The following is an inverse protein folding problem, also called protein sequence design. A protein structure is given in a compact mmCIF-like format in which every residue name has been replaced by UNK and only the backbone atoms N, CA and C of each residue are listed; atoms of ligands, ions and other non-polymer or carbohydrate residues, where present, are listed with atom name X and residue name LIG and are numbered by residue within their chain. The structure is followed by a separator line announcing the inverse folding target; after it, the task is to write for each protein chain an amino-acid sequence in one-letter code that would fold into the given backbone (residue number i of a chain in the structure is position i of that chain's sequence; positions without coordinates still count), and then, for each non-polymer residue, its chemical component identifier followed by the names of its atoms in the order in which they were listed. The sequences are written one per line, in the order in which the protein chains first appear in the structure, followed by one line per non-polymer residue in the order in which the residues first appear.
data_IF_450492431960
#
_entry.id   IF_450492431960
#
_cell.length_a   1.000
_cell.length_b   1.000
_cell.length_c   1.000
_cell.angle_alpha   90.00
_cell.angle_beta   90.00
_cell.angle_gamma   90.00
#
_symmetry.space_group_name_H-M   'P 1'
#
loop_
_entity.id
_entity.type
_entity.pdbx_description
1 polymer ?
#
# COMPACT_ATOMS: atom_id res chain seq x y z
N UNK A 1 -7.86 0.67 19.34
CA UNK A 1 -9.27 -0.44 19.02
C UNK A 1 -9.80 -0.46 17.22
N UNK A 2 -9.72 0.75 16.80
CA UNK A 2 -10.37 0.77 15.31
C UNK A 2 -9.70 0.85 14.36
N UNK A 3 -8.32 0.93 14.66
CA UNK A 3 -6.82 0.41 13.44
C UNK A 3 -6.90 -0.89 13.37
N UNK A 4 -7.24 -1.86 14.42
CA UNK A 4 -6.80 -2.68 14.76
C UNK A 4 -8.31 -4.01 13.42
N UNK A 5 -9.42 -3.34 13.68
CA UNK A 5 -10.83 -3.86 12.82
C UNK A 5 -10.52 -3.33 11.02
N UNK A 6 -9.98 -2.31 11.05
CA UNK A 6 -9.88 -2.44 9.73
C UNK A 6 -8.36 -3.11 8.84
N UNK A 7 -7.59 -3.41 9.31
CA UNK A 7 -6.96 -4.11 8.45
C UNK A 7 -7.18 -5.60 8.21
N UNK A 8 -7.87 -6.25 9.56
CA UNK A 8 -8.94 -7.42 9.52
C UNK A 8 -9.83 -7.48 8.50
N UNK A 9 -10.51 -6.49 8.14
CA UNK A 9 -11.59 -6.31 7.45
C UNK A 9 -10.86 -6.37 5.78
N UNK A 10 -9.90 -5.41 5.98
CA UNK A 10 -9.01 -5.57 4.44
C UNK A 10 -8.61 -6.83 4.34
N UNK A 11 -8.01 -7.36 4.99
CA UNK A 11 -7.11 -9.10 4.99
C UNK A 11 -8.32 -9.89 4.80
N UNK A 12 -9.47 -9.80 5.70
CA UNK A 12 -11.10 -11.04 5.08
C UNK A 12 -11.40 -10.23 3.17
N UNK A 13 -11.49 -9.03 3.11
CA UNK A 13 -11.45 -9.04 1.70
C UNK A 13 -10.88 -9.22 0.71
N UNK A 14 -9.97 -9.14 0.99
CA UNK A 14 -8.37 -9.56 0.42
C UNK A 14 -7.83 -10.62 0.07
N UNK A 15 -7.77 -11.71 1.47
CA UNK A 15 -7.19 -12.82 1.11
C UNK A 15 -8.30 -13.58 1.48
N UNK A 16 -9.12 -13.94 2.15
CA UNK A 16 -10.45 -14.70 2.24
C UNK A 16 -11.65 -14.68 1.08
N UNK A 17 -11.92 -13.89 0.64
CA UNK A 17 -12.73 -13.40 -0.03
C UNK A 17 -12.35 -13.01 -1.77
N UNK A 18 -11.05 -13.13 -1.50
CA UNK A 18 -10.44 -12.76 -2.67
C UNK A 18 -10.76 -11.96 -3.94
N UNK A 19 -11.28 -10.88 -2.99
CA UNK A 19 -11.70 -9.20 -3.92
C UNK A 19 -10.46 -8.67 -4.56
N UNK A 20 -11.22 -8.15 -5.60
CA UNK A 20 -10.06 -7.10 -6.29
C UNK A 20 -10.11 -5.77 -5.60
N UNK A 21 -9.43 -4.97 -5.41
CA UNK A 21 -8.72 -3.68 -4.89
C UNK A 21 -8.77 -2.65 -6.04
N UNK A 22 -8.78 -1.54 -5.95
CA UNK A 22 -8.36 -0.75 -6.47
C UNK A 22 -7.86 0.54 -5.61
N UNK A 23 -7.29 1.49 -6.16
CA UNK A 23 -6.44 2.73 -5.71
C UNK A 23 -7.35 3.68 -5.81
N UNK A 24 -7.05 4.56 -4.87
CA UNK A 24 -7.86 6.28 -4.59
C UNK A 24 -7.02 7.17 -4.47
N UNK A 25 -6.26 8.22 -5.21
CA UNK A 25 -5.86 8.76 -5.00
C UNK A 25 -6.24 9.90 -4.08
N UNK A 26 -4.98 10.85 -3.32
CA UNK A 26 -4.93 11.44 -2.60
C UNK A 26 -5.48 12.80 -2.79
N UNK A 27 -5.89 13.89 -2.55
CA UNK A 27 -6.58 15.00 -2.39
C UNK A 27 -5.39 16.30 -2.37
N UNK A 28 -4.35 15.65 -1.98
CA UNK A 28 -3.07 16.37 -1.67
C UNK A 28 -2.31 17.32 -2.73
N UNK A 29 -2.71 16.80 -4.00
CA UNK A 29 -2.37 17.71 -5.20
C UNK A 29 -3.38 18.65 -5.41
N UNK A 30 -3.21 19.86 -4.92
CA UNK A 30 -3.72 20.82 -5.64
C UNK A 30 -3.35 20.91 -7.11
N UNK A 31 -3.66 20.66 -8.23
CA UNK A 31 -3.76 21.44 -9.78
C UNK A 31 -2.37 22.46 -10.18
N UNK A 32 -1.20 22.12 -9.69
CA UNK A 32 -0.14 22.92 -9.54
C UNK A 32 0.64 22.32 -10.91
N UNK A 33 0.54 23.16 -11.80
CA UNK A 33 1.54 22.72 -12.53
C UNK A 33 2.70 23.08 -12.85
N UNK A 34 3.23 22.91 -11.40
CA UNK A 34 4.88 22.85 -11.52
C UNK A 34 5.88 21.89 -11.52
N UNK A 35 6.27 21.61 -12.47
CA UNK A 35 7.40 21.04 -13.18
C UNK A 35 8.53 21.03 -11.58
N UNK A 36 8.21 19.85 -10.39
CA UNK A 36 9.07 19.43 -9.64
C UNK A 36 9.09 17.86 -9.18
N UNK A 37 10.19 17.61 -10.07
CA UNK A 37 10.84 15.99 -9.54
C UNK A 37 10.67 15.74 -7.91
N UNK A 38 9.31 15.49 -8.01
CA UNK A 38 9.05 14.73 -6.14
C UNK A 38 10.05 13.34 -6.85
N UNK A 39 11.76 13.62 -6.23
CA UNK A 39 12.01 12.74 -5.94
C UNK A 39 11.26 11.81 -4.40
N UNK A 40 10.35 11.10 -4.35
CA UNK A 40 9.90 10.45 -3.45
C UNK A 40 11.02 9.67 -2.60
N UNK A 41 11.29 10.36 -2.13
CA UNK A 41 12.01 9.55 -0.58
C UNK A 41 10.80 8.04 -0.45
N UNK A 42 11.91 6.62 -0.99
CA UNK A 42 11.35 6.17 -0.41
C UNK A 42 11.53 6.01 1.25
N UNK A 43 11.54 6.91 2.37
CA UNK A 43 11.70 6.77 3.50
C UNK A 43 9.45 6.64 4.10
N UNK A 44 9.65 5.41 4.82
CA UNK A 44 8.49 4.99 5.26
C UNK A 44 7.80 6.21 6.03
N UNK A 45 8.82 6.86 6.88
CA UNK A 45 8.34 8.05 7.17
C UNK A 45 7.31 8.90 6.52
N UNK A 46 7.44 9.05 5.09
CA UNK A 46 6.86 10.31 4.25
C UNK A 46 4.91 9.26 4.14
N UNK A 47 5.34 8.11 4.70
CA UNK A 47 3.61 7.40 4.04
C UNK A 47 3.27 7.11 5.38
N UNK A 48 3.51 6.80 6.70
CA UNK A 48 2.71 7.73 7.96
C UNK A 48 2.13 8.55 8.44
N UNK A 49 0.63 8.86 8.14
CA UNK A 49 0.17 9.73 9.04
C UNK A 49 0.11 9.11 10.07
N UNK A 50 0.85 9.87 11.43
CA UNK A 50 0.11 9.95 12.75
C UNK A 50 -1.82 9.50 12.15
N UNK A 51 -2.47 8.00 12.67
CA UNK A 51 -3.44 8.35 13.08
C UNK A 51 -4.08 9.81 14.12
N UNK A 52 -4.60 10.54 13.92
CA UNK A 52 -4.91 11.16 14.68
C UNK A 52 -6.83 10.23 15.39
N UNK A 53 -6.99 10.35 16.51
CA UNK A 53 -7.93 9.69 17.49
C UNK A 53 -9.46 9.89 16.75
N UNK A 54 -9.49 11.36 16.45
CA UNK A 54 -10.27 12.77 15.50
C UNK A 54 -11.02 12.34 14.41
N UNK A 55 -10.11 11.13 13.19
CA UNK A 55 -10.15 11.02 12.40
C UNK A 55 -11.27 9.59 12.65
N UNK A 56 -12.87 10.22 12.04
CA UNK A 56 -13.53 8.39 12.36
C UNK A 56 -13.72 8.29 11.32
N UNK A 57 -13.31 7.26 10.49
CA UNK A 57 -13.92 6.76 8.87
C UNK A 57 -14.51 5.07 9.55
N UNK A 58 -15.42 4.63 10.21
CA UNK A 58 -15.86 3.71 10.21
C UNK A 58 -16.36 3.22 8.83
N UNK A 59 -17.17 3.92 8.00
CA UNK A 59 -17.23 3.52 6.66
C UNK A 59 -16.16 3.52 5.75
N UNK A 60 -15.45 4.24 5.87
CA UNK A 60 -14.28 3.90 4.62
C UNK A 60 -13.08 2.83 4.33
N UNK A 61 -13.53 1.66 5.37
CA UNK A 61 -12.68 0.31 5.54
C UNK A 61 -12.88 -1.05 4.74
N UNK A 62 -14.57 -0.66 4.41
CA UNK A 62 -15.32 -1.77 3.67
C UNK A 62 -15.41 -1.55 2.27
N UNK A 63 -14.54 -0.71 1.83
CA UNK A 63 -14.97 -0.43 0.31
C UNK A 63 -13.25 -1.16 -0.69
N UNK A 64 -13.42 -1.51 -1.59
CA UNK A 64 -12.21 -2.15 -1.81
C UNK A 64 -11.86 -1.41 -2.82
N UNK A 65 -11.50 -0.17 -1.60
CA UNK A 65 -10.39 0.78 -2.39
C UNK A 65 -9.50 1.46 -1.25
N UNK A 66 -8.54 1.41 -1.81
CA UNK A 66 -7.33 1.64 -1.27
C UNK A 66 -6.88 3.21 -1.75
N UNK A 67 -7.14 4.16 -0.28
CA UNK A 67 -6.74 5.19 -0.10
C UNK A 67 -5.14 5.31 -0.14
N UNK A 68 -4.35 6.45 -1.02
CA UNK A 68 -3.23 6.88 -1.39
C UNK A 68 -3.29 8.11 -1.26
N UNK A 69 -1.79 8.81 -0.51
CA UNK A 69 -1.37 10.03 -0.76
C UNK A 69 -1.16 10.81 -1.74
N UNK A 70 -0.74 9.75 -2.61
CA UNK A 70 -0.38 10.26 -4.09
C UNK A 70 -1.32 11.00 -4.93
N UNK A 71 -0.84 12.53 -5.75
CA UNK A 71 -1.76 12.88 -6.70
C UNK A 71 -2.07 11.75 -8.03
N UNK A 72 -3.26 12.31 -8.12
CA UNK A 72 -3.74 11.20 -9.91
C UNK A 72 -2.64 10.81 -10.71
N UNK A 73 -1.72 11.76 -11.11
CA UNK A 73 -0.79 11.82 -11.95
C UNK A 73 0.44 10.95 -11.50
N UNK A 74 1.21 10.64 -10.02
CA UNK A 74 1.99 10.64 -9.37
C UNK A 74 1.43 9.06 -8.76
N UNK A 75 0.35 8.81 -8.49
CA UNK A 75 0.26 7.20 -8.30
C UNK A 75 0.09 6.23 -9.39
N UNK A 76 -0.49 6.91 -10.56
CA UNK A 76 -0.52 6.26 -12.05
C UNK A 76 1.14 6.16 -12.55
N UNK A 77 1.54 6.84 -12.68
CA UNK A 77 3.08 6.93 -12.49
C UNK A 77 3.71 5.63 -11.90
N UNK A 78 3.46 5.86 -10.19
CA UNK A 78 4.12 4.66 -9.21
C UNK A 78 3.74 3.33 -10.02
N UNK A 79 2.45 3.08 -9.79
CA UNK A 79 1.43 1.85 -10.08
C UNK A 79 2.07 1.51 -11.27
N UNK A 80 2.66 2.02 -12.66
CA UNK A 80 2.88 1.55 -14.02
C UNK A 80 4.07 1.42 -13.31
N UNK A 81 5.31 1.83 -13.01
CA UNK A 81 6.81 1.29 -12.53
C UNK A 81 6.77 0.05 -11.72
N UNK A 82 5.62 0.26 -10.76
CA UNK A 82 5.79 -1.01 -9.85
C UNK A 82 5.67 -2.20 -11.12
N UNK A 83 4.21 -2.07 -11.89
CA UNK A 83 3.58 -3.29 -12.43
C UNK A 83 4.59 -3.19 -13.63
N UNK A 84 5.63 -2.63 -13.94
CA UNK A 84 6.58 -3.37 -14.78
C UNK A 84 7.77 -4.02 -14.29
N UNK A 85 8.41 -3.13 -13.13
CA UNK A 85 9.42 -4.02 -12.47
C UNK A 85 8.72 -5.67 -11.97
N UNK A 86 7.62 -5.62 -11.25
CA UNK A 86 6.75 -6.77 -10.93
C UNK A 86 7.02 -7.59 -11.83
N UNK A 87 6.29 -7.11 -13.19
CA UNK A 87 6.31 -8.58 -14.16
C UNK A 87 7.19 -8.73 -15.02
N UNK A 88 8.44 -7.64 -15.54
CA UNK A 88 9.56 -8.08 -15.80
C UNK A 88 10.32 -9.03 -14.73
N UNK A 89 10.42 -8.96 -13.77
CA UNK A 89 11.11 -9.97 -12.41
C UNK A 89 10.65 -11.18 -12.67
N UNK A 90 8.99 -11.01 -12.80
CA UNK A 90 8.43 -12.37 -13.01
C UNK A 90 8.63 -13.11 -14.04
N UNK A 91 8.70 -12.22 -15.47
CA UNK A 91 8.91 -13.11 -16.70
C UNK A 91 10.22 -13.50 -16.90
N UNK A 92 11.44 -13.17 -16.20
CA UNK A 92 12.68 -13.05 -16.35
C UNK A 92 13.38 -13.84 -15.31
N UNK A 93 12.92 -14.18 -13.88
CA UNK A 93 13.63 -15.02 -13.26
C UNK A 93 12.17 -15.71 -12.24
N UNK A 94 11.20 -15.95 -12.70
CA UNK A 94 10.47 -16.38 -12.12
C UNK A 94 9.85 -15.57 -10.60
N UNK A 95 9.77 -14.83 -10.05
CA UNK A 95 10.05 -14.73 -8.76
C UNK A 95 9.05 -13.49 -8.80
N UNK A 96 8.41 -13.67 -7.38
CA UNK A 96 7.17 -12.52 -6.90
C UNK A 96 7.89 -11.33 -6.20
N UNK A 97 8.47 -10.33 -6.51
CA UNK A 97 8.37 -9.22 -5.96
C UNK A 97 7.35 -8.34 -5.33
N UNK A 98 6.61 -8.35 -5.17
CA UNK A 98 5.50 -7.44 -5.28
C UNK A 98 4.16 -7.85 -4.11
N UNK A 99 4.51 -7.47 -3.17
CA UNK A 99 3.84 -7.50 -1.42
C UNK A 99 2.98 -6.64 -1.23
N UNK A 100 2.34 -6.89 -0.64
CA UNK A 100 0.92 -5.33 0.09
C UNK A 100 1.84 -5.42 1.74
N UNK A 101 1.82 -4.74 2.12
CA UNK A 101 2.46 -4.63 3.62
C UNK A 101 1.12 -4.52 4.44
N UNK A 102 0.35 -4.79 5.28
CA UNK A 102 -0.81 -4.74 6.13
C UNK A 102 -0.09 -4.36 7.09
N UNK A 103 -0.13 -3.19 7.87
CA UNK A 103 0.02 -2.31 9.13
C UNK A 103 1.38 -2.23 9.48
N UNK A 104 2.02 -1.76 10.24
CA UNK A 104 3.57 -1.48 10.55
C UNK A 104 3.64 -1.78 12.16
N UNK A 105 4.38 -2.10 12.65
CA UNK A 105 4.54 -2.01 14.20
C UNK A 105 5.87 -1.00 14.33
N UNK A 106 6.04 -0.31 14.61
CA UNK A 106 6.85 1.21 15.43
C UNK A 106 7.45 0.28 16.42
N UNK A 107 8.93 0.06 16.26
CA UNK A 107 9.64 -0.63 17.67
C UNK A 107 10.48 0.78 17.79
N UNK A 108 11.01 1.37 18.85
CA UNK A 108 11.42 1.90 19.28
C UNK A 108 12.15 1.61 20.47
N UNK A 109 13.83 1.80 19.85
CA UNK A 109 14.98 0.84 21.41
C UNK A 109 14.80 2.09 22.24
N UNK A 110 14.76 1.00 23.87
CA UNK A 110 14.60 1.75 25.14
C UNK A 110 16.34 3.00 24.89
N UNK A 111 17.39 2.29 24.40
CA UNK A 111 18.49 2.72 24.17
C UNK A 111 18.39 4.03 23.54
N UNK A 112 18.11 4.37 22.39
CA UNK A 112 18.11 5.67 21.65
C UNK A 112 16.42 5.87 21.05
N UNK A 113 15.91 6.60 21.84
CA UNK A 113 14.71 7.01 21.32
C UNK A 113 14.31 7.64 19.75
N UNK A 114 15.94 7.94 19.19
CA UNK A 114 15.66 8.28 17.58
C UNK A 114 15.92 7.32 16.40
N UNK A 115 16.11 6.13 17.00
CA UNK A 115 16.14 5.09 16.25
C UNK A 115 14.95 4.11 16.11
N UNK A 116 13.68 4.90 15.65
CA UNK A 116 12.56 5.02 15.11
C UNK A 116 12.59 3.57 14.29
N UNK A 117 11.95 2.35 14.46
CA UNK A 117 11.96 1.09 13.15
C UNK A 117 10.68 0.64 13.03
N UNK A 118 10.73 0.62 11.79
CA UNK A 118 8.79 0.10 11.19
C UNK A 118 9.40 -1.50 10.64
N UNK A 119 8.76 -2.24 11.12
CA UNK A 119 8.13 -3.86 10.52
C UNK A 119 7.08 -3.63 9.90
N UNK A 120 7.08 -4.27 8.62
CA UNK A 120 5.32 -4.13 7.93
C UNK A 120 4.96 -5.57 9.42
N UNK A 121 3.65 -5.89 9.60
CA UNK A 121 2.80 -6.54 10.23
C UNK A 121 3.38 -8.04 9.08
N UNK A 122 2.22 -8.22 8.38
CA UNK A 122 1.78 -9.34 7.43
C UNK A 122 2.20 -8.40 5.73
N UNK A 123 3.15 -9.20 5.11
CA UNK A 123 3.07 -8.99 4.05
C UNK A 123 2.35 -10.04 3.46
N UNK A 124 1.41 -9.40 2.21
CA UNK A 124 0.60 -10.57 1.27
C UNK A 124 1.30 -10.18 0.16
N UNK A 125 1.70 -11.60 -0.75
CA UNK A 125 2.13 -11.27 -2.24
C UNK A 125 0.79 -11.14 -3.33
N UNK A 126 0.90 -9.74 -3.48
CA UNK A 126 -0.27 -9.46 -4.84
C UNK A 126 -0.11 -8.95 -5.81
N UNK A 127 -0.30 -9.32 -6.83
CA UNK A 127 -0.37 -8.76 -8.32
C UNK A 127 -0.93 -7.56 -8.65
N UNK A 128 -0.45 -6.96 -9.18
CA UNK A 128 -1.46 -5.53 -10.06
C UNK A 128 -1.32 -6.12 -11.74
N UNK A 129 -3.01 -5.75 -11.85
CA UNK A 129 -3.25 -5.84 -13.12
C UNK A 129 -3.84 -4.81 -13.23
N UNK A 130 -3.07 -4.56 -15.37
CA UNK A 130 -3.87 -3.48 -15.47
C UNK A 130 -5.15 -3.77 -16.93
N UNK A 131 -6.10 -2.94 -17.23
CA UNK A 131 -7.22 -3.08 -18.01
C UNK A 131 -6.56 -2.37 -19.13
N UNK A 132 -7.61 -1.61 -19.89
CA UNK A 132 -6.74 -0.81 -20.72
C UNK A 132 -6.53 0.22 -20.48
N UNK A 133 -5.81 1.03 -21.42
CA UNK A 133 -5.15 2.47 -21.40
C UNK A 133 -6.03 3.46 -21.06
N UNK A 134 -5.63 3.70 -19.47
CA UNK A 134 -7.10 5.18 -18.97
C UNK A 134 -7.64 3.85 -18.08
N UNK A 135 -8.06 3.17 -18.01
CA UNK A 135 -8.31 2.07 -16.60
C UNK A 135 -7.64 2.23 -15.15
N UNK A 136 -8.60 1.87 -14.60
CA UNK A 136 -7.39 2.05 -12.94
C UNK A 136 -7.07 0.38 -12.99
N UNK A 137 -5.86 0.52 -12.18
CA UNK A 137 -4.77 -0.70 -11.47
C UNK A 137 -6.01 -1.49 -10.80
N UNK A 138 -5.77 -2.75 -10.64
CA UNK A 138 -6.74 -3.73 -10.16
C UNK A 138 -5.37 -4.39 -9.04
N UNK A 139 -5.61 -4.61 -7.98
CA UNK A 139 -4.64 -5.23 -7.23
C UNK A 139 -5.53 -6.79 -6.74
N UNK A 140 -4.83 -7.60 -6.75
CA UNK A 140 -5.32 -9.19 -6.36
C UNK A 140 -3.95 -9.59 -5.20
N UNK A 141 -4.80 -10.44 -4.23
CA UNK A 141 -4.42 -10.95 -3.25
C UNK A 141 -3.46 -12.74 -4.60
N UNK A 142 -2.29 -13.21 -4.33
CA UNK A 142 -2.23 -14.59 -5.03
C UNK A 142 -2.45 -15.06 -3.70
N UNK A 143 -2.40 -16.71 -4.18
CA UNK A 143 -2.75 -17.90 -3.54
C UNK A 143 -0.93 -18.36 -3.10
N UNK A 144 -0.05 -17.79 -2.57
CA UNK A 144 1.01 -17.86 -2.11
C UNK A 144 0.74 -17.93 -0.58
N UNK A 145 2.21 -17.48 -0.16
CA UNK A 145 2.49 -17.85 1.47
C UNK A 145 2.41 -16.35 1.89
N UNK A 146 1.43 -16.22 2.66
CA UNK A 146 1.42 -14.90 3.28
C UNK A 146 2.44 -14.81 4.88
N UNK A 147 3.48 -13.79 4.40
CA UNK A 147 4.93 -13.58 5.62
C UNK A 147 4.23 -12.83 6.41
N UNK A 148 4.32 -13.25 7.61
CA UNK A 148 3.76 -13.23 9.04
C UNK A 148 4.99 -12.20 9.41
N UNK A 149 5.61 -11.25 10.15
CA UNK A 149 6.89 -10.97 10.59
C UNK A 149 6.67 -11.30 12.14
N UNK A 150 5.55 -11.29 12.89
CA UNK A 150 5.42 -11.56 13.66
C UNK A 150 5.28 -12.83 14.19
N UNK A 151 6.30 -13.58 15.02
CA UNK A 151 5.86 -15.40 15.49
C UNK A 151 4.47 -15.70 16.59
#
# INVERSE_FOLDING_TARGET
MCVMSALEDIYKLLVVEAKTFTFLHGKTGKDDDSQESEEVNDDIETFLYPFKEDDTPKAQHLDTKLQTRLTAKGLQKRLLDLYHDSRTLEEEQGVNILYLALGTLKWIDPANKENIRYAPLILIPVTLERGNVGERFKLRARNEEIIATFP
#
